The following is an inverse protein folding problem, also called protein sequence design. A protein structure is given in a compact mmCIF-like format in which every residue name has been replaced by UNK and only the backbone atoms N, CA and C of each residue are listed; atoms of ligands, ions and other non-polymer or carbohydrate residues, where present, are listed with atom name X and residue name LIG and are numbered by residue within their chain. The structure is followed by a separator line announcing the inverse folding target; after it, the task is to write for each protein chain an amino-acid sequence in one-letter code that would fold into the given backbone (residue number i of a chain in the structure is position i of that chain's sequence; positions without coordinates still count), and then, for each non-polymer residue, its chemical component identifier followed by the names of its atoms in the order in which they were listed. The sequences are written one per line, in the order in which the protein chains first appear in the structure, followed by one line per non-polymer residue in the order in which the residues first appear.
data_IF_425732380176
#
_entry.id   IF_425732380176
#
_cell.length_a   1.000
_cell.length_b   1.000
_cell.length_c   1.000
_cell.angle_alpha   90.00
_cell.angle_beta   90.00
_cell.angle_gamma   90.00
#
_symmetry.space_group_name_H-M   'P 1'
#
loop_
_entity.id
_entity.type
_entity.pdbx_description
1 polymer ?
#
# COMPACT_ATOMS: atom_id res chain seq x y z
N UNK A 1 -19.72 39.00 -18.53
CA UNK A 1 -18.85 38.11 -18.59
C UNK A 1 -17.61 38.69 -17.18
N UNK A 2 -18.08 37.53 -16.27
CA UNK A 2 -17.45 37.62 -15.21
C UNK A 2 -15.86 36.26 -15.31
N UNK A 3 -14.81 36.65 -15.06
CA UNK A 3 -14.18 35.74 -15.35
C UNK A 3 -13.58 34.99 -13.59
N UNK A 4 -14.43 34.25 -13.06
CA UNK A 4 -13.85 33.76 -12.17
C UNK A 4 -12.53 33.05 -12.31
N UNK A 5 -11.45 33.70 -12.27
CA UNK A 5 -10.40 33.04 -12.09
C UNK A 5 -9.81 32.12 -11.10
N UNK A 6 -10.37 31.03 -11.00
CA UNK A 6 -10.71 30.10 -9.50
C UNK A 6 -9.16 29.57 -9.64
N UNK A 7 -8.28 30.84 -8.67
CA UNK A 7 -7.05 30.58 -8.36
C UNK A 7 -6.87 28.84 -7.33
N UNK A 8 -6.76 28.03 -7.94
CA UNK A 8 -6.12 26.74 -7.33
C UNK A 8 -5.13 26.74 -6.30
N UNK A 9 -5.09 27.12 -4.76
CA UNK A 9 -4.58 27.50 -4.32
C UNK A 9 -4.15 25.96 -3.73
N UNK A 10 -3.19 25.15 -4.22
CA UNK A 10 -2.34 23.34 -4.36
C UNK A 10 -2.33 23.79 -2.72
N UNK A 11 -2.70 23.84 -1.54
CA UNK A 11 -2.80 24.03 -0.30
C UNK A 11 -1.86 22.83 0.23
N UNK A 12 -1.14 21.84 0.31
CA UNK A 12 -0.74 20.29 1.00
C UNK A 12 -1.71 20.35 1.97
N UNK A 13 -2.34 18.72 2.12
CA UNK A 13 -3.20 18.57 3.36
C UNK A 13 -2.71 18.79 4.88
N UNK A 14 -3.53 19.61 5.63
CA UNK A 14 -3.12 19.96 6.63
C UNK A 14 -3.22 18.73 7.53
N UNK A 15 -2.59 18.27 9.30
CA UNK A 15 -3.09 17.78 10.22
C UNK A 15 -4.38 17.26 10.54
N UNK A 16 -5.42 18.12 10.76
CA UNK A 16 -6.51 17.99 10.83
C UNK A 16 -7.26 17.23 9.33
N UNK A 17 -6.95 17.40 8.04
CA UNK A 17 -7.95 17.18 7.54
C UNK A 17 -7.40 15.66 7.53
N UNK A 18 -5.88 14.91 7.72
CA UNK A 18 -5.35 13.67 7.62
C UNK A 18 -5.62 12.76 9.24
N UNK A 19 -6.24 13.76 9.85
CA UNK A 19 -7.25 13.13 11.18
C UNK A 19 -8.69 12.09 10.52
N UNK A 20 -9.17 13.24 9.67
CA UNK A 20 -10.75 13.21 9.27
C UNK A 20 -10.36 12.21 8.27
N UNK A 21 -9.32 12.34 7.34
CA UNK A 21 -9.08 10.88 6.48
C UNK A 21 -9.03 9.82 7.01
N UNK A 22 -8.27 9.73 8.10
CA UNK A 22 -8.03 8.31 8.88
C UNK A 22 -9.38 7.57 9.73
N UNK A 23 -10.00 8.69 10.27
CA UNK A 23 -11.58 8.90 11.27
C UNK A 23 -12.60 8.02 9.85
N UNK A 24 -12.89 8.91 8.62
CA UNK A 24 -13.46 8.60 7.67
C UNK A 24 -13.24 7.20 6.62
N UNK A 25 -12.04 6.48 6.67
CA UNK A 25 -11.15 5.35 6.12
C UNK A 25 -11.49 4.36 7.52
N UNK A 26 -11.49 4.75 9.16
CA UNK A 26 -12.35 3.52 10.14
C UNK A 26 -13.74 3.47 9.66
N UNK A 27 -14.62 4.37 9.45
CA UNK A 27 -16.24 4.51 9.48
C UNK A 27 -16.37 3.65 8.25
N UNK A 28 -15.52 3.42 7.08
CA UNK A 28 -15.50 3.00 5.67
C UNK A 28 -16.49 4.12 5.00
N UNK A 29 -15.92 5.18 4.72
CA UNK A 29 -17.08 5.83 4.40
C UNK A 29 -15.91 6.26 2.97
N UNK A 30 -16.76 6.18 2.07
CA UNK A 30 -16.46 6.56 0.46
C UNK A 30 -15.36 7.62 0.38
N UNK A 31 -14.43 7.44 -0.35
CA UNK A 31 -13.14 9.03 -0.53
C UNK A 31 -13.97 10.38 -1.56
N UNK A 32 -15.34 9.81 -1.80
CA UNK A 32 -16.09 10.80 -2.36
C UNK A 32 -17.12 11.28 -0.85
N UNK A 33 -16.78 10.64 0.11
CA UNK A 33 -17.84 11.27 0.90
C UNK A 33 -16.78 12.20 2.23
N UNK A 34 -15.57 11.16 2.24
CA UNK A 34 -14.42 11.74 2.72
C UNK A 34 -14.01 13.61 2.33
N UNK A 35 -14.02 13.60 0.73
CA UNK A 35 -13.97 14.80 0.17
C UNK A 35 -14.40 15.73 0.50
N UNK A 36 -15.67 15.56 0.32
CA UNK A 36 -16.74 16.37 0.58
C UNK A 36 -16.87 17.04 2.28
N UNK A 37 -16.29 16.26 3.33
CA UNK A 37 -15.78 16.50 4.90
C UNK A 37 -14.66 17.70 4.58
N UNK A 38 -14.06 17.39 4.09
CA UNK A 38 -12.61 18.17 4.02
C UNK A 38 -12.50 19.13 2.63
N UNK A 39 -13.15 19.07 1.91
CA UNK A 39 -13.26 20.04 0.82
C UNK A 39 -12.28 19.64 -0.24
N UNK A 40 -12.11 18.76 -0.63
CA UNK A 40 -11.17 18.40 -1.51
C UNK A 40 -12.11 17.03 -2.21
N UNK A 41 -10.88 16.75 -3.48
CA UNK A 41 -11.58 16.19 -4.78
C UNK A 41 -11.11 14.33 -4.35
N UNK A 42 -12.05 13.47 -4.63
CA UNK A 42 -11.95 12.19 -4.29
C UNK A 42 -10.68 11.63 -4.77
N UNK A 43 -10.25 12.17 -5.72
CA UNK A 43 -8.74 11.74 -6.34
C UNK A 43 -7.53 12.39 -5.66
N UNK A 44 -7.17 13.29 -4.41
CA UNK A 44 -6.95 14.15 -3.52
C UNK A 44 -6.50 13.08 -2.67
N UNK A 45 -7.59 12.34 -1.98
CA UNK A 45 -7.71 11.33 -0.81
C UNK A 45 -7.40 10.12 -1.34
N UNK A 46 -7.26 9.35 -2.57
CA UNK A 46 -7.03 8.51 -3.17
C UNK A 46 -5.11 8.09 -3.35
N UNK A 47 -5.09 9.48 -3.75
CA UNK A 47 -3.69 9.92 -3.71
C UNK A 47 -2.97 9.74 -2.53
N UNK A 48 -3.38 10.80 -1.36
CA UNK A 48 -2.73 10.37 -0.18
C UNK A 48 -3.02 9.17 0.57
N UNK A 49 -3.53 8.84 0.94
CA UNK A 49 -3.70 7.09 1.34
C UNK A 49 -3.08 5.97 0.64
N UNK A 50 -2.98 6.04 -0.72
CA UNK A 50 -1.93 5.37 -1.69
C UNK A 50 -0.42 5.78 -1.19
N UNK A 51 -0.24 6.86 -1.44
CA UNK A 51 0.99 7.18 -0.90
C UNK A 51 1.43 7.17 0.84
N UNK A 52 0.89 6.88 1.07
CA UNK A 52 1.51 7.39 3.10
C UNK A 52 0.81 6.12 3.86
N UNK A 53 0.37 4.60 3.03
CA UNK A 53 0.18 4.23 3.79
C UNK A 53 1.20 3.37 4.39
N UNK A 54 1.09 2.94 5.58
CA UNK A 54 2.16 1.46 5.90
C UNK A 54 1.71 -0.01 5.74
N UNK A 55 2.42 -0.90 5.27
CA UNK A 55 2.46 -2.26 4.90
C UNK A 55 2.82 -2.73 6.28
N UNK A 56 2.15 -3.76 6.97
CA UNK A 56 1.93 -4.14 7.80
C UNK A 56 2.30 -5.98 7.46
N UNK A 57 3.74 -6.45 7.39
CA UNK A 57 3.76 -7.78 6.90
C UNK A 57 3.06 -8.73 7.66
N UNK A 58 3.15 -9.94 7.71
CA UNK A 58 2.41 -11.12 7.85
C UNK A 58 3.55 -11.46 8.95
N UNK A 59 2.76 -12.22 10.42
CA UNK A 59 3.41 -13.09 10.82
C UNK A 59 4.12 -14.26 10.23
N UNK A 60 5.63 -14.18 10.65
CA UNK A 60 6.32 -15.58 9.82
C UNK A 60 6.16 -16.76 10.86
N UNK A 61 5.10 -16.98 11.61
CA UNK A 61 4.85 -17.87 12.36
C UNK A 61 3.18 -18.23 12.08
N UNK A 62 2.71 -17.54 10.97
CA UNK A 62 0.74 -17.75 10.53
C UNK A 62 1.34 -18.71 9.55
N UNK A 63 0.53 -19.99 9.73
CA UNK A 63 0.72 -20.81 8.92
C UNK A 63 0.40 -20.41 7.27
N UNK A 64 1.08 -21.29 6.21
CA UNK A 64 1.09 -20.73 4.98
C UNK A 64 -0.25 -20.66 4.41
N UNK A 65 -0.51 -19.23 3.55
CA UNK A 65 -1.71 -18.97 2.73
C UNK A 65 -1.62 -20.01 1.61
N UNK A 66 -3.06 -20.18 1.08
CA UNK A 66 -3.27 -20.45 -0.27
C UNK A 66 -2.61 -20.57 -1.14
N UNK A 67 -2.00 -20.50 -2.42
CA UNK A 67 -1.46 -19.96 -3.29
C UNK A 67 -2.96 -18.79 -3.89
N UNK A 68 -2.42 -17.68 -4.98
CA UNK A 68 -3.38 -17.23 -5.69
C UNK A 68 -3.74 -17.95 -6.69
N UNK A 69 -2.81 -19.06 -7.19
CA UNK A 69 -2.79 -19.57 -8.33
C UNK A 69 -3.41 -21.30 -8.24
N UNK A 70 -4.06 -21.31 -7.06
CA UNK A 70 -4.22 -22.72 -6.26
C UNK A 70 -5.13 -23.52 -7.56
N UNK A 71 -6.69 -22.90 -7.82
CA UNK A 71 -7.42 -22.95 -8.53
C UNK A 71 -7.22 -24.45 -9.44
N UNK A 72 -5.85 -23.46 -10.66
CA UNK A 72 -5.61 -23.18 -11.38
C UNK A 72 -4.27 -24.57 -11.80
N UNK A 73 -3.54 -24.37 -10.82
CA UNK A 73 -2.26 -25.14 -10.36
C UNK A 73 -2.13 -26.86 -10.61
N UNK A 74 -1.39 -27.06 -11.59
CA UNK A 74 -1.58 -28.40 -11.81
C UNK A 74 0.31 -29.24 -11.69
N UNK A 75 0.65 -28.51 -10.58
CA UNK A 75 2.00 -28.88 -10.19
C UNK A 75 2.14 -30.20 -9.34
N UNK A 76 2.78 -31.38 -10.04
CA UNK A 76 3.25 -32.17 -9.61
C UNK A 76 5.06 -32.59 -9.05
N UNK A 77 5.10 -33.39 -8.38
CA UNK A 77 6.33 -33.58 -8.06
C UNK A 77 7.29 -32.85 -6.99
N UNK A 78 6.65 -31.67 -6.45
CA UNK A 78 7.58 -30.97 -5.54
C UNK A 78 8.55 -31.50 -4.14
N UNK A 79 7.75 -33.02 -4.18
CA UNK A 79 8.33 -33.51 -2.76
C UNK A 79 9.41 -34.72 -2.83
N UNK A 80 9.35 -34.79 -4.26
CA UNK A 80 10.84 -35.32 -4.93
C UNK A 80 10.26 -37.39 -4.64
N UNK A 81 8.77 -37.37 -4.67
CA UNK A 81 8.10 -38.48 -4.70
C UNK A 81 8.02 -38.85 -5.85
N UNK A 82 8.63 -40.18 -6.70
CA UNK A 82 8.82 -40.39 -8.04
C UNK A 82 7.45 -41.27 -8.37
N UNK A 83 6.67 -41.17 -7.83
CA UNK A 83 4.95 -42.19 -8.04
C UNK A 83 4.30 -41.30 -7.65
N UNK A 84 4.00 -39.92 -7.68
CA UNK A 84 3.18 -39.07 -7.38
C UNK A 84 1.94 -39.16 -8.39
N UNK A 85 0.87 -39.59 -8.53
CA UNK A 85 0.39 -39.03 -9.36
C UNK A 85 -1.09 -37.92 -9.59
N UNK A 86 -1.00 -37.23 -8.51
CA UNK A 86 -1.48 -36.59 -7.88
C UNK A 86 -1.32 -34.74 -8.20
N UNK A 87 -2.24 -33.72 -8.44
CA UNK A 87 -1.72 -32.89 -8.40
C UNK A 87 -1.05 -32.30 -6.48
N UNK A 88 -0.02 -31.75 -6.99
CA UNK A 88 0.51 -31.16 -5.04
C UNK A 88 -0.92 -30.36 -4.19
N UNK A 89 -1.31 -29.77 -4.64
CA UNK A 89 -2.25 -28.57 -4.14
C UNK A 89 -3.37 -29.88 -3.55
N UNK A 90 -3.63 -31.48 -3.91
CA UNK A 90 -4.19 -32.05 -3.15
C UNK A 90 -3.50 -33.20 -2.68
N UNK A 91 -2.43 -33.08 -2.00
CA UNK A 91 -1.75 -33.67 -1.14
C UNK A 91 -1.85 -33.23 0.04
N UNK A 92 -2.00 -34.57 0.76
CA UNK A 92 -2.51 -34.33 2.42
C UNK A 92 -0.94 -34.51 2.94
N UNK A 93 -0.30 -34.14 3.15
CA UNK A 93 1.14 -34.08 3.74
C UNK A 93 1.07 -33.50 4.85
N UNK A 94 -0.03 -33.11 5.66
CA UNK A 94 0.08 -33.65 7.04
C UNK A 94 0.62 -34.76 8.01
N UNK A 95 -0.01 -35.33 7.38
CA UNK A 95 0.07 -37.07 7.63
C UNK A 95 1.42 -37.81 7.33
N UNK A 96 2.27 -37.62 6.41
CA UNK A 96 3.41 -37.54 6.24
C UNK A 96 4.42 -36.93 6.15
N UNK A 97 4.32 -35.59 7.03
CA UNK A 97 5.20 -34.76 6.99
C UNK A 97 6.07 -34.36 6.46
N UNK A 98 5.61 -34.08 5.63
CA UNK A 98 6.26 -33.27 4.23
C UNK A 98 5.99 -31.76 4.25
N UNK A 99 7.30 -31.01 3.57
CA UNK A 99 6.91 -29.54 3.62
C UNK A 99 5.17 -29.20 2.62
N UNK A 100 4.56 -28.58 2.79
CA UNK A 100 3.43 -27.95 2.08
C UNK A 100 3.87 -27.49 0.69
N UNK A 101 3.02 -27.62 -0.32
CA UNK A 101 3.18 -27.39 -1.66
C UNK A 101 3.50 -26.15 -1.50
N UNK A 102 2.92 -25.05 -0.70
CA UNK A 102 2.81 -23.78 -0.89
C UNK A 102 4.60 -23.15 -0.23
N UNK A 103 4.89 -24.20 0.56
CA UNK A 103 6.27 -24.11 1.09
C UNK A 103 7.63 -23.80 -0.04
N UNK A 104 7.20 -25.02 -0.73
CA UNK A 104 8.35 -25.40 -1.39
C UNK A 104 8.22 -25.24 -3.16
N UNK A 105 6.85 -24.69 -3.50
CA UNK A 105 6.92 -24.22 -4.59
C UNK A 105 7.14 -23.31 -5.18
N UNK A 106 8.46 -23.46 -6.32
CA UNK A 106 9.32 -22.12 -6.69
C UNK A 106 8.02 -20.96 -7.44
N UNK A 107 6.70 -21.44 -8.14
CA UNK A 107 5.83 -20.57 -8.52
C UNK A 107 4.71 -20.19 -7.45
N UNK A 108 4.99 -20.30 -6.31
CA UNK A 108 4.30 -19.97 -4.82
C UNK A 108 3.70 -18.27 -5.50
N UNK A 109 2.48 -18.07 -5.58
CA UNK A 109 1.97 -16.28 -5.32
C UNK A 109 1.64 -16.08 -4.20
N UNK A 110 1.37 -15.83 -3.68
CA UNK A 110 0.91 -15.34 -2.23
C UNK A 110 -0.42 -14.48 -2.67
N UNK A 111 -1.54 -14.58 -2.16
CA UNK A 111 -2.43 -14.26 -2.41
C UNK A 111 -2.53 -12.67 -2.00
N UNK A 112 -3.22 -11.79 -2.87
CA UNK A 112 -3.24 -10.55 -2.66
C UNK A 112 -5.03 -10.08 -1.69
N UNK A 113 -4.86 -9.35 -1.26
CA UNK A 113 -5.81 -8.67 -0.67
C UNK A 113 -6.86 -7.91 -1.67
N UNK A 114 -7.97 -7.87 -2.30
CA UNK A 114 -8.58 -7.01 -2.99
C UNK A 114 -8.81 -5.63 -2.43
N UNK A 115 -9.08 -5.17 -1.35
CA UNK A 115 -9.03 -4.14 -0.44
C UNK A 115 -7.89 -3.18 -1.05
N UNK A 116 -6.70 -3.81 -1.00
CA UNK A 116 -5.52 -3.01 -1.57
C UNK A 116 -5.08 -2.62 -2.68
N UNK A 117 -5.74 -3.47 -3.34
CA UNK A 117 -5.61 -3.33 -4.91
C UNK A 117 -6.82 -2.17 -5.83
N UNK A 118 -7.93 -1.77 -4.58
CA UNK A 118 -9.31 -1.01 -5.10
C UNK A 118 -9.41 -0.46 -3.57
N UNK A 119 -9.83 1.12 -3.68
CA UNK A 119 -10.39 1.51 -2.73
C UNK A 119 -11.30 0.84 -1.88
N UNK A 120 -10.88 1.29 -0.73
CA UNK A 120 -9.98 2.21 0.39
C UNK A 120 -8.70 1.75 -0.04
N UNK A 121 -7.88 1.17 -0.51
CA UNK A 121 -6.37 0.72 -0.35
C UNK A 121 -5.95 0.10 0.78
N UNK A 122 -6.67 -0.17 2.05
CA UNK A 122 -5.79 -0.07 3.48
C UNK A 122 -7.15 -0.65 4.17
N UNK A 123 -6.74 -1.13 5.38
CA UNK A 123 -7.64 -2.42 5.81
C UNK A 123 -7.77 -1.11 7.54
N UNK A 124 -8.14 -0.31 7.40
CA UNK A 124 -8.51 0.68 8.49
C UNK A 124 -10.25 0.26 9.02
N UNK A 125 -10.91 0.64 8.14
CA UNK A 125 -12.25 -0.32 8.41
C UNK A 125 -12.87 -1.28 8.17
N UNK A 126 -11.65 -2.63 7.86
CA UNK A 126 -11.58 -4.16 7.10
C UNK A 126 -12.34 -4.69 8.78
N UNK A 127 -13.64 -5.15 8.94
CA UNK A 127 -14.12 -5.84 9.84
C UNK A 127 -12.98 -7.14 9.98
N UNK A 128 -12.54 -7.75 9.18
CA UNK A 128 -11.65 -8.85 9.30
C UNK A 128 -10.23 -8.73 9.51
N UNK A 129 -9.89 -7.00 9.94
CA UNK A 129 -8.61 -7.04 10.07
C UNK A 129 -8.05 -7.85 11.31
N UNK A 130 -9.17 -8.25 12.20
CA UNK A 130 -8.03 -9.16 13.23
C UNK A 130 -7.95 -10.75 12.76
N UNK A 131 -8.95 -11.44 11.98
CA UNK A 131 -8.78 -12.61 11.54
C UNK A 131 -7.77 -12.59 10.42
N UNK A 132 -7.71 -11.69 9.87
CA UNK A 132 -7.22 -11.86 8.63
C UNK A 132 -5.44 -12.21 8.35
N UNK A 133 -5.44 -13.39 7.77
CA UNK A 133 -3.36 -13.66 7.33
C UNK A 133 -2.85 -12.96 6.56
N UNK A 134 -3.85 -12.48 5.41
CA UNK A 134 -3.17 -11.48 3.97
C UNK A 134 -2.25 -10.40 4.62
N UNK A 135 -1.09 -10.09 3.55
CA UNK A 135 -0.33 -8.84 4.44
C UNK A 135 -1.20 -7.57 4.36
N UNK A 136 -1.08 -7.02 5.09
CA UNK A 136 -1.85 -5.59 5.50
C UNK A 136 -1.57 -3.89 4.87
N UNK A 137 -2.57 -3.20 5.17
CA UNK A 137 -1.94 -1.83 5.08
C UNK A 137 -2.87 -0.85 5.73
N UNK A 138 -2.42 -0.06 6.74
CA UNK A 138 -3.26 0.59 7.26
C UNK A 138 -2.32 2.57 6.46
N UNK A 139 -3.61 3.15 6.95
CA UNK A 139 -3.37 4.95 6.71
C UNK A 139 -2.79 5.78 8.25
N UNK A 140 -1.98 5.82 8.63
CA UNK A 140 -2.09 6.48 9.84
C UNK A 140 -2.12 8.53 9.50
N UNK A 141 -2.85 9.25 10.43
CA UNK A 141 -2.55 10.80 10.20
C UNK A 141 -1.25 10.91 10.19
N UNK A 142 -1.19 10.51 11.70
CA UNK A 142 0.38 11.35 12.07
C UNK A 142 1.53 10.44 11.14
N UNK A 143 1.63 9.25 10.20
CA UNK A 143 2.72 8.74 10.22
C UNK A 143 3.05 9.44 8.68
N UNK A 144 1.46 10.04 8.51
CA UNK A 144 1.49 10.79 6.51
C UNK A 144 2.08 11.66 6.94
N UNK A 145 1.74 12.63 8.28
CA UNK A 145 1.95 14.08 8.72
C UNK A 145 3.40 14.13 8.66
N UNK A 146 3.80 13.36 9.59
CA UNK A 146 6.02 13.00 9.50
C UNK A 146 6.21 13.29 8.18
N UNK A 147 5.73 12.02 7.73
CA UNK A 147 6.49 11.59 6.37
C UNK A 147 6.05 13.26 5.27
N UNK A 148 5.32 13.78 4.97
CA UNK A 148 4.76 14.96 4.58
C UNK A 148 5.85 15.99 4.91
N UNK A 149 5.87 16.41 6.31
CA UNK A 149 6.83 17.27 6.71
C UNK A 149 7.99 16.91 6.39
N UNK A 150 8.88 16.15 6.41
CA UNK A 150 10.23 14.95 6.17
C UNK A 150 9.88 15.33 4.55
N UNK A 151 9.37 15.36 3.62
CA UNK A 151 9.47 15.31 2.24
C UNK A 151 9.84 16.88 1.75
N UNK A 152 8.81 17.60 2.42
CA UNK A 152 8.94 18.92 2.40
C UNK A 152 10.28 19.79 2.98
N UNK A 153 10.82 19.12 3.89
CA UNK A 153 12.35 19.79 4.54
C UNK A 153 13.18 19.10 3.13
N UNK A 154 13.42 17.92 3.22
CA UNK A 154 13.98 17.46 1.78
C UNK A 154 13.89 18.47 0.86
N UNK A 155 12.94 18.23 0.14
CA UNK A 155 13.03 19.62 -1.34
C UNK A 155 13.03 20.96 -0.91
N UNK A 156 13.04 21.54 0.40
CA UNK A 156 13.70 22.75 0.86
C UNK A 156 15.09 23.09 0.91
N UNK A 157 15.69 21.88 1.80
CA UNK A 157 17.37 21.57 1.66
C UNK A 157 18.15 21.48 0.02
N UNK A 158 17.54 21.10 -0.40
CA UNK A 158 18.25 20.54 -1.53
C UNK A 158 18.58 21.55 -2.62
N UNK A 159 18.46 23.19 -2.06
CA UNK A 159 19.00 24.10 -3.36
C UNK A 159 19.67 24.93 -2.74
N UNK A 160 20.65 23.99 -1.59
CA UNK A 160 21.81 25.15 -1.21
C UNK A 160 22.94 24.89 -1.87
N UNK A 161 22.82 25.72 -3.82
CA UNK A 161 23.81 25.63 -4.30
C UNK A 161 25.04 26.67 -3.63
N UNK A 162 26.36 26.24 -3.32
CA UNK A 162 27.10 27.16 -2.80
C UNK A 162 27.13 28.35 -3.45
N UNK A 163 27.30 29.29 -3.02
CA UNK A 163 27.22 30.85 -3.92
C UNK A 163 28.73 31.11 -5.36
N UNK A 164 29.71 29.93 -4.94
CA UNK A 164 30.90 30.08 -5.67
C UNK A 164 30.00 29.41 -7.29
N UNK A 165 28.94 28.48 -7.02
CA UNK A 165 28.24 27.79 -8.18
C UNK A 165 27.21 28.91 -9.22
N UNK A 166 27.23 29.78 -8.32
CA UNK A 166 25.95 30.47 -8.57
C UNK A 166 26.82 31.63 -9.82
N UNK A 167 27.91 32.28 -9.38
CA UNK A 167 28.81 33.09 -9.59
C UNK A 167 29.04 32.13 -10.90
N UNK A 168 29.74 31.26 -10.97
CA UNK A 168 29.98 30.13 -11.79
C UNK A 168 29.54 30.42 -13.25
N UNK A 169 27.83 30.37 -12.91
CA UNK A 169 26.78 30.34 -13.78
C UNK A 169 26.37 31.48 -14.72
N UNK A 170 26.78 32.49 -13.98
CA UNK A 170 26.60 34.11 -14.46
C UNK A 170 27.59 34.45 -14.91
N UNK A 171 29.27 34.14 -15.18
CA UNK A 171 30.31 34.13 -15.68
C UNK A 171 29.91 33.01 -17.30
N UNK A 172 29.19 32.00 -17.11
CA UNK A 172 28.68 31.40 -18.73
C UNK A 172 27.53 31.86 -19.12
N UNK A 173 26.74 32.84 -18.79
CA UNK A 173 25.65 33.40 -19.48
C UNK A 173 25.66 34.77 -19.49
N UNK A 174 26.79 35.54 -19.20
CA UNK A 174 27.52 37.00 -19.87
C UNK A 174 28.47 36.68 -21.45
#
# INVERSE_FOLDING_TARGET
MTNNNCKHNYKHLTTTQRILIEKGLIDNLSFAEIGRRIDKHRSTIAKEVKKYRSFVERDNNAPPLRCARYNQCQMRFLCDKPDCIRPCKNCHNNILRLPQCNVICPDYLEPACRTLQKAPFVCNGCSKKKTCNKKKAFYSAQKADESSQKLLHECRSGINQEPVDIALLDDLIS
#
